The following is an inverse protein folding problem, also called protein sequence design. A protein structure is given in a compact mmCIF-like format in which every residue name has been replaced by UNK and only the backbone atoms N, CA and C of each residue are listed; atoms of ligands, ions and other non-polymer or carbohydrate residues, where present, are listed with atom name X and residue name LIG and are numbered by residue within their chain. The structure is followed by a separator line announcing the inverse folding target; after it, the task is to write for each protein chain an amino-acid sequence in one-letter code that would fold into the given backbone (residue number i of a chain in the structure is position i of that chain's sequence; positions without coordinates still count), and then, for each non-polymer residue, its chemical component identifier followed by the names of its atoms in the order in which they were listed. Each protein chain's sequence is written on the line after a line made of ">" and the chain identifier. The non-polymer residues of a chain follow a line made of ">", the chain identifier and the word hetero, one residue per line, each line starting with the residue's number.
data_IF_393287616002
#
_entry.id   IF_393287616002
#
_cell.length_a   1.000
_cell.length_b   1.000
_cell.length_c   1.000
_cell.angle_alpha   90.00
_cell.angle_beta   90.00
_cell.angle_gamma   90.00
#
_symmetry.space_group_name_H-M   'P 1'
#
loop_
_entity.id
_entity.type
_entity.pdbx_description
1 polymer ?
#
# COMPACT_ATOMS: atom_id res chain seq x y z
N UNK A 1 38.31 -2.02 -24.44
CA UNK A 1 37.12 -1.74 -24.61
C UNK A 1 35.99 -0.52 -25.40
N UNK A 2 35.34 -0.82 -26.28
CA UNK A 2 34.60 0.34 -26.83
C UNK A 2 33.75 1.10 -25.62
N UNK A 3 33.48 2.34 -26.00
CA UNK A 3 32.55 3.58 -25.57
C UNK A 3 30.85 3.04 -25.76
N UNK A 4 30.87 1.80 -26.68
CA UNK A 4 29.39 1.40 -26.64
C UNK A 4 28.73 0.37 -25.47
N UNK A 5 30.03 -0.59 -25.36
CA UNK A 5 29.29 -1.57 -23.75
C UNK A 5 28.76 -0.49 -22.90
N UNK A 6 30.01 0.42 -22.53
CA UNK A 6 30.25 1.30 -21.12
C UNK A 6 28.70 2.25 -21.20
N UNK A 7 28.47 2.04 -22.39
CA UNK A 7 27.03 2.93 -22.72
C UNK A 7 25.77 2.40 -22.13
N UNK A 8 25.95 0.95 -23.04
CA UNK A 8 24.75 0.10 -22.58
C UNK A 8 24.52 -0.84 -21.04
N UNK A 9 25.80 -0.84 -20.69
CA UNK A 9 25.76 -1.01 -18.77
C UNK A 9 25.22 0.42 -18.47
N UNK A 10 25.52 1.56 -19.02
CA UNK A 10 24.94 2.58 -18.08
C UNK A 10 22.95 3.15 -18.08
N UNK A 11 22.94 2.38 -19.40
CA UNK A 11 21.49 2.25 -19.70
C UNK A 11 20.97 1.40 -18.73
N UNK A 12 21.53 0.16 -18.72
CA UNK A 12 20.67 -1.27 -18.10
C UNK A 12 20.90 -0.41 -16.19
N UNK A 13 21.70 0.34 -16.36
CA UNK A 13 21.90 -0.06 -14.86
C UNK A 13 21.93 1.47 -13.74
N UNK A 14 21.34 2.21 -14.72
CA UNK A 14 21.31 4.11 -14.42
C UNK A 14 19.84 4.58 -14.69
N UNK A 15 19.28 4.29 -15.29
CA UNK A 15 18.17 4.77 -15.52
C UNK A 15 16.98 3.70 -15.90
N UNK A 16 16.47 3.12 -14.85
CA UNK A 16 15.40 2.59 -14.41
C UNK A 16 14.22 3.06 -14.05
N UNK A 17 13.66 3.45 -15.02
CA UNK A 17 12.17 3.73 -14.69
C UNK A 17 10.50 3.48 -14.21
N UNK A 18 9.60 3.48 -13.94
CA UNK A 18 8.19 2.72 -14.33
C UNK A 18 8.13 2.66 -15.50
N UNK A 19 8.56 3.09 -16.71
CA UNK A 19 8.37 2.90 -18.08
C UNK A 19 9.37 2.02 -18.75
N UNK A 20 10.71 2.23 -18.09
CA UNK A 20 11.92 1.86 -18.84
C UNK A 20 12.43 0.40 -17.90
N UNK A 21 12.20 -0.31 -18.22
CA UNK A 21 12.75 -1.82 -17.21
C UNK A 21 14.60 -1.72 -17.49
N UNK A 22 15.50 -1.29 -16.58
CA UNK A 22 16.76 -1.70 -16.39
C UNK A 22 17.02 -2.78 -15.87
N UNK A 23 17.81 -2.64 -14.62
CA UNK A 23 18.11 -4.04 -14.07
C UNK A 23 16.86 -4.47 -12.91
N UNK A 24 16.01 -3.36 -12.75
CA UNK A 24 14.51 -3.81 -11.87
C UNK A 24 13.39 -3.46 -12.99
N UNK A 25 12.76 -4.62 -13.00
CA UNK A 25 11.58 -4.62 -13.75
C UNK A 25 10.92 -3.70 -13.41
N UNK A 26 10.35 -2.97 -14.09
CA UNK A 26 8.84 -1.86 -13.37
C UNK A 26 7.88 -2.45 -12.48
N UNK A 27 7.77 -3.23 -12.53
CA UNK A 27 7.23 -4.64 -11.45
C UNK A 27 7.73 -3.95 -10.26
N UNK A 28 8.85 -3.29 -9.77
CA UNK A 28 9.73 -3.68 -8.52
C UNK A 28 9.06 -2.29 -7.77
N UNK A 29 8.82 -1.37 -8.60
CA UNK A 29 7.90 -0.21 -8.78
C UNK A 29 6.89 -0.35 -7.55
N UNK A 30 6.04 -1.25 -7.62
CA UNK A 30 5.20 -1.47 -6.94
C UNK A 30 5.35 -1.91 -5.48
N UNK A 31 6.54 -2.35 -5.35
CA UNK A 31 6.73 -2.74 -3.65
C UNK A 31 7.20 -1.90 -3.10
N UNK A 32 8.16 -0.66 -3.91
CA UNK A 32 8.76 0.51 -2.76
C UNK A 32 7.76 1.73 -2.16
N UNK A 33 8.29 1.95 -0.65
CA UNK A 33 7.17 2.87 -0.74
C UNK A 33 6.47 4.15 -0.73
N UNK A 34 5.32 3.89 -0.86
CA UNK A 34 4.51 5.07 -1.54
C UNK A 34 4.39 5.28 -0.82
N UNK A 35 4.47 7.31 -0.84
CA UNK A 35 4.47 8.30 -0.55
C UNK A 35 3.04 8.83 -0.76
N UNK A 36 2.17 9.07 0.41
CA UNK A 36 0.67 9.33 -0.23
C UNK A 36 0.54 9.95 0.84
N UNK A 37 -0.41 11.12 0.55
CA UNK A 37 -1.45 12.03 1.75
C UNK A 37 -2.17 10.97 2.31
N UNK A 38 -2.22 11.38 3.59
CA UNK A 38 -3.13 10.62 4.18
C UNK A 38 -3.85 11.26 4.54
N UNK A 39 -4.39 12.52 4.72
CA UNK A 39 -5.66 13.15 4.86
C UNK A 39 -7.25 12.83 4.54
N UNK A 40 -8.23 12.53 4.97
CA UNK A 40 -9.27 11.93 4.46
C UNK A 40 -9.47 11.60 3.16
N UNK A 41 -8.37 10.69 3.09
CA UNK A 41 -8.10 9.80 1.63
C UNK A 41 -8.50 8.48 1.71
N UNK A 42 -8.83 7.81 0.70
CA UNK A 42 -9.05 6.01 0.63
C UNK A 42 -8.37 5.31 -0.51
N UNK A 43 -7.29 4.82 -0.40
CA UNK A 43 -6.20 4.13 -1.64
C UNK A 43 -6.49 2.64 -1.58
N UNK A 44 -6.36 2.01 -2.55
CA UNK A 44 -6.89 0.76 -2.97
C UNK A 44 -5.09 0.06 -3.06
N UNK A 45 -4.72 -0.41 -1.67
CA UNK A 45 -3.55 -1.50 -1.86
C UNK A 45 -3.64 -2.86 -1.86
N UNK A 46 -4.55 -3.43 -2.38
CA UNK A 46 -4.20 -4.52 -3.12
C UNK A 46 -5.34 -4.78 -4.16
N UNK A 47 -5.12 -5.26 -5.14
CA UNK A 47 -6.08 -5.11 -6.29
C UNK A 47 -5.81 -6.45 -6.96
N UNK A 48 -7.37 -7.26 -7.16
CA UNK A 48 -7.70 -8.15 -7.81
C UNK A 48 -6.57 -9.74 -7.46
N UNK A 49 -6.48 -9.57 -5.74
CA UNK A 49 -6.15 -10.91 -5.08
C UNK A 49 -6.10 -12.44 -5.28
N UNK A 50 -5.64 -12.97 -6.17
CA UNK A 50 -5.98 -14.55 -6.62
C UNK A 50 -5.28 -15.71 -6.13
N UNK A 51 -5.74 -17.29 -6.19
CA UNK A 51 -4.84 -18.11 -6.06
C UNK A 51 -4.11 -18.34 -4.78
N UNK A 52 -4.47 -18.46 -3.52
CA UNK A 52 -3.50 -18.60 -2.34
C UNK A 52 -2.37 -17.71 -2.33
N UNK A 53 -2.53 -16.75 -2.98
CA UNK A 53 -1.38 -15.62 -2.97
C UNK A 53 -1.48 -14.64 -1.37
N UNK A 54 -0.43 -14.68 -0.72
CA UNK A 54 0.02 -14.25 0.30
C UNK A 54 0.94 -13.00 0.07
N UNK A 55 0.94 -11.59 0.61
CA UNK A 55 1.79 -10.82 1.05
C UNK A 55 1.59 -10.37 2.21
N UNK A 56 2.65 -9.70 3.04
CA UNK A 56 2.75 -8.78 3.85
C UNK A 56 2.60 -6.88 3.43
N UNK A 57 1.78 -6.07 3.85
CA UNK A 57 1.76 -4.41 3.70
C UNK A 57 1.99 -4.03 5.20
N UNK A 58 3.09 -3.12 4.78
CA UNK A 58 3.30 -2.31 5.86
C UNK A 58 2.20 -0.88 5.33
N UNK A 59 1.91 0.17 6.66
CA UNK A 59 1.42 1.45 6.45
C UNK A 59 2.25 1.95 7.74
N UNK A 60 2.83 2.79 6.90
CA UNK A 60 3.76 3.93 8.15
C UNK A 60 3.37 5.53 8.11
N UNK A 61 2.57 5.95 8.77
CA UNK A 61 1.63 7.35 8.75
C UNK A 61 2.26 8.00 10.48
N UNK A 62 2.56 9.57 10.17
CA UNK A 62 2.24 10.48 11.12
C UNK A 62 1.15 11.17 11.02
N UNK A 63 0.83 12.00 12.13
CA UNK A 63 0.25 13.32 12.38
C UNK A 63 1.34 14.06 12.73
N UNK A 64 0.93 15.10 13.18
CA UNK A 64 2.09 16.56 13.60
C UNK A 64 3.12 15.63 15.17
N UNK A 65 2.26 14.55 15.52
CA UNK A 65 3.29 14.65 17.09
C UNK A 65 3.43 12.96 17.15
N UNK A 66 2.93 11.81 16.23
CA UNK A 66 2.74 10.41 16.54
C UNK A 66 2.84 9.64 15.35
N UNK A 67 3.30 8.38 15.48
CA UNK A 67 3.50 7.86 14.71
C UNK A 67 2.89 6.24 14.93
N UNK A 68 1.97 6.39 14.04
CA UNK A 68 1.43 4.90 13.23
C UNK A 68 1.78 3.67 12.64
N UNK A 69 2.18 2.56 13.21
CA UNK A 69 2.83 1.36 12.33
C UNK A 69 2.16 0.48 12.55
N UNK A 70 1.64 0.35 11.09
CA UNK A 70 0.66 -0.89 10.91
C UNK A 70 1.43 -2.06 9.78
N UNK A 71 1.06 -3.64 10.05
CA UNK A 71 1.24 -4.74 9.34
C UNK A 71 -0.11 -5.53 9.28
N UNK A 72 -0.26 -5.37 7.63
CA UNK A 72 -1.17 -6.36 7.03
C UNK A 72 -1.00 -7.65 6.57
N UNK A 73 -0.95 -8.93 7.05
CA UNK A 73 -1.23 -9.78 6.43
C UNK A 73 -2.45 -10.48 5.50
N UNK A 74 -2.08 -11.01 3.90
CA UNK A 74 -3.53 -11.17 3.41
C UNK A 74 -3.54 -12.55 3.01
N UNK A 75 -4.27 -13.79 2.44
CA UNK A 75 -4.47 -14.66 1.76
C UNK A 75 -5.70 -14.75 1.20
N UNK A 76 -5.66 -15.05 -0.35
CA UNK A 76 -7.22 -15.50 -1.09
C UNK A 76 -6.62 -17.01 -0.98
N UNK A 77 -7.92 -17.34 -0.51
CA UNK A 77 -8.56 -18.67 -0.26
C UNK A 77 -9.88 -19.18 -1.46
N UNK A 78 -9.69 -20.06 -2.21
CA UNK A 78 -10.81 -20.09 -3.56
C UNK A 78 -11.91 -20.86 -2.00
N UNK A 79 -13.06 -20.25 -2.95
CA UNK A 79 -14.07 -20.65 -2.38
C UNK A 79 -14.76 -20.22 -0.58
N UNK A 80 -13.57 -19.30 -0.64
CA UNK A 80 -13.85 -18.74 1.18
C UNK A 80 -13.46 -17.14 0.88
N UNK A 81 -12.65 -16.52 -0.32
CA UNK A 81 -12.66 -14.97 -0.57
C UNK A 81 -10.99 -14.95 0.57
N UNK A 82 -11.02 -13.51 0.27
CA UNK A 82 -9.96 -12.90 0.64
C UNK A 82 -10.04 -12.84 2.50
N UNK A 83 -9.10 -13.10 2.83
CA UNK A 83 -8.75 -13.05 4.17
C UNK A 83 -7.35 -12.22 4.50
N UNK A 84 -7.74 -11.04 5.78
CA UNK A 84 -6.56 -10.60 6.04
C UNK A 84 -6.55 -10.43 7.77
N UNK A 85 -5.31 -10.07 8.01
CA UNK A 85 -5.13 -9.70 9.77
C UNK A 85 -4.22 -8.65 9.58
N UNK A 86 -4.50 -7.79 11.20
CA UNK A 86 -4.44 -6.69 11.19
C UNK A 86 -3.19 -6.70 12.74
N UNK A 87 -1.67 -6.56 12.53
CA UNK A 87 -1.09 -6.05 13.74
C UNK A 87 -0.52 -4.38 13.95
N UNK A 88 -0.88 -3.70 14.83
CA UNK A 88 -0.70 -2.30 15.02
C UNK A 88 0.49 -2.24 15.82
N UNK A 89 1.24 -1.81 15.62
CA UNK A 89 2.77 -1.69 16.62
C UNK A 89 2.44 -0.30 17.67
N UNK A 90 1.92 0.74 17.08
CA UNK A 90 2.00 2.28 17.61
C UNK A 90 0.45 2.71 17.52
N UNK A 91 0.12 2.77 18.87
CA UNK A 91 -1.79 2.89 18.77
C UNK A 91 -1.90 4.19 19.07
N UNK A 92 -2.74 5.03 17.61
CA UNK A 92 -2.74 6.33 18.11
C UNK A 92 -3.98 6.94 17.74
N UNK A 93 -4.16 7.95 18.15
CA UNK A 93 -5.90 8.67 17.54
C UNK A 93 -5.55 9.06 16.29
N UNK A 94 -4.88 8.64 16.13
CA UNK A 94 -5.43 8.53 14.19
C UNK A 94 -6.41 7.80 13.86
N UNK A 95 -7.70 7.61 12.82
CA UNK A 95 -8.37 6.87 12.31
C UNK A 95 -7.82 6.18 10.85
N UNK A 96 -7.20 5.15 11.39
CA UNK A 96 -6.77 4.59 9.80
C UNK A 96 -7.18 3.11 10.55
N UNK A 97 -7.92 3.00 9.00
CA UNK A 97 -8.92 1.77 9.10
C UNK A 97 -8.62 0.84 7.58
N UNK A 98 -8.82 0.00 7.60
CA UNK A 98 -8.44 -0.86 6.11
C UNK A 98 -9.62 -1.89 6.06
N UNK A 99 -9.90 -2.10 5.18
CA UNK A 99 -11.36 -2.95 4.47
C UNK A 99 -10.80 -3.48 3.34
N UNK A 100 -11.91 -4.58 3.41
CA UNK A 100 -12.30 -5.44 2.33
C UNK A 100 -13.20 -5.41 1.22
N UNK A 101 -13.38 -5.11 0.03
CA UNK A 101 -14.61 -5.43 -0.90
C UNK A 101 -13.65 -6.38 -1.96
N UNK A 102 -14.57 -7.50 -2.52
CA UNK A 102 -14.15 -8.48 -3.13
C UNK A 102 -12.60 -8.91 -2.52
N UNK A 103 -12.19 -8.88 -3.82
CA UNK A 103 -10.41 -9.32 -3.87
C UNK A 103 -9.51 -8.01 -3.52
N UNK A 104 -9.95 -6.81 -3.10
CA UNK A 104 -9.18 -5.67 -3.21
C UNK A 104 -9.10 -5.70 -1.77
N UNK A 105 -8.09 -4.94 -1.23
CA UNK A 105 -7.72 -4.34 0.12
C UNK A 105 -7.78 -2.71 0.00
N UNK A 106 -8.47 -2.36 1.34
CA UNK A 106 -8.35 -0.63 1.09
C UNK A 106 -7.62 -0.26 2.68
N UNK A 107 -7.13 1.20 2.65
CA UNK A 107 -6.60 1.66 3.45
C UNK A 107 -7.30 2.83 3.28
N UNK A 108 -7.93 3.39 4.54
CA UNK A 108 -8.78 4.86 4.45
C UNK A 108 -8.12 5.80 6.05
N UNK A 109 -8.01 7.26 5.51
CA UNK A 109 -7.45 7.98 6.36
C UNK A 109 -8.61 8.71 6.97
N UNK A 110 -8.68 8.91 7.94
CA UNK A 110 -9.44 10.50 8.58
C UNK A 110 -8.60 10.78 10.08
N UNK A 111 -8.21 12.23 9.69
CA UNK A 111 -7.90 12.78 10.42
C UNK A 111 -8.35 14.08 10.86
N UNK A 112 -8.07 14.38 12.19
CA UNK A 112 -8.90 15.47 12.46
C UNK A 112 -7.74 16.74 12.94
N UNK A 113 -7.17 16.37 12.09
CA UNK A 113 -6.25 17.95 12.32
C UNK A 113 -6.14 18.74 11.34
N UNK A 114 -6.22 19.71 11.02
CA UNK A 114 -5.76 20.95 9.53
C UNK A 114 -4.39 20.49 8.94
N UNK A 115 -3.49 19.89 9.43
CA UNK A 115 -2.62 19.51 9.22
C UNK A 115 -2.14 18.33 7.95
N UNK A 116 -1.79 18.49 6.78
CA UNK A 116 -1.61 17.63 6.10
C UNK A 116 -0.64 16.51 6.93
N UNK A 117 -1.26 15.30 6.44
CA UNK A 117 -0.10 14.10 7.18
C UNK A 117 0.09 13.08 5.92
N UNK A 118 1.53 12.37 5.78
CA UNK A 118 1.78 11.43 5.07
C UNK A 118 1.61 10.08 5.48
N UNK A 119 1.62 9.36 4.89
CA UNK A 119 1.80 7.93 4.65
C UNK A 119 2.68 7.20 3.97
N UNK A 120 3.66 6.40 4.15
CA UNK A 120 4.32 5.30 3.70
C UNK A 120 3.85 3.78 3.76
N UNK A 121 3.24 3.67 2.25
CA UNK A 121 2.74 2.16 1.85
C UNK A 121 3.89 1.36 0.96
N UNK A 122 3.80 0.50 1.93
CA UNK A 122 4.60 -0.93 1.27
C UNK A 122 3.64 -1.73 0.72
N UNK A 123 3.18 -1.67 -0.28
CA UNK A 123 2.60 -2.82 -0.94
C UNK A 123 2.84 -3.57 -2.29
N UNK A 124 2.69 -5.15 -2.47
CA UNK A 124 3.13 -5.44 -3.69
C UNK A 124 2.66 -5.19 -4.82
N UNK A 125 1.45 -4.78 -5.04
CA UNK A 125 0.00 -4.45 -5.50
C UNK A 125 -0.24 -2.77 -6.12
N UNK A 126 0.90 -2.02 -5.07
CA UNK A 126 1.10 -0.72 -6.15
C UNK A 126 0.11 -0.06 -5.13
N UNK A 127 -0.30 1.32 -5.21
CA UNK A 127 -0.86 1.68 -4.13
C UNK A 127 -1.93 3.15 -5.19
N UNK A 128 -3.10 3.13 -5.04
CA UNK A 128 -3.61 3.28 -6.00
C UNK A 128 -5.14 4.47 -5.28
N UNK A 129 -4.88 5.99 -5.21
CA UNK A 129 -6.18 6.62 -4.72
C UNK A 129 -7.69 6.47 -5.39
N UNK A 130 -8.45 6.33 -4.75
CA UNK A 130 -9.90 5.76 -4.98
C UNK A 130 -10.84 6.67 -4.29
N UNK A 131 -10.70 7.26 -3.44
CA UNK A 131 -11.59 8.56 -2.73
C UNK A 131 -11.69 8.89 -1.28
N UNK A 132 -12.47 9.42 -1.11
CA UNK A 132 -12.26 10.37 0.22
C UNK A 132 -13.11 8.99 1.56
N UNK A 133 -13.33 9.10 2.73
CA UNK A 133 -13.39 8.38 3.44
C UNK A 133 -14.98 8.14 3.25
N UNK A 134 -15.90 9.08 2.53
CA UNK A 134 -17.24 8.75 2.22
C UNK A 134 -17.50 7.79 1.12
N UNK A 135 -16.99 7.53 0.77
CA UNK A 135 -17.03 6.30 -0.08
C UNK A 135 -16.96 4.40 0.37
N UNK A 136 -16.48 4.62 1.38
CA UNK A 136 -17.02 3.60 2.58
C UNK A 136 -18.45 2.93 2.84
N UNK A 137 -18.91 2.17 2.24
CA UNK A 137 -20.04 1.34 2.57
C UNK A 137 -20.15 0.35 2.69
N UNK A 138 -21.43 -0.04 3.18
CA UNK A 138 -21.70 -1.60 3.85
C UNK A 138 -21.18 -2.57 2.67
N UNK A 139 -20.77 -2.51 1.73
CA UNK A 139 -19.63 -3.43 0.65
C UNK A 139 -18.85 -3.93 1.05
N UNK A 140 -18.03 -2.61 1.77
CA UNK A 140 -16.52 -2.96 2.36
C UNK A 140 -16.88 -3.70 3.92
N UNK A 141 -15.77 -5.14 4.20
CA UNK A 141 -15.50 -5.39 5.44
C UNK A 141 -14.31 -4.71 6.41
N UNK A 142 -14.83 -4.34 7.11
CA UNK A 142 -13.66 -3.54 8.69
C UNK A 142 -12.83 -4.62 8.10
N UNK A 143 -11.05 -4.29 8.61
CA UNK A 143 -10.36 -5.28 9.05
C UNK A 143 -10.29 -5.21 10.51
N UNK A 144 -10.34 -5.77 11.33
CA UNK A 144 -9.86 -5.45 12.78
C UNK A 144 -8.56 -6.06 13.15
N UNK A 145 -8.50 -5.39 14.31
CA UNK A 145 -6.55 -5.67 14.79
C UNK A 145 -6.68 -6.85 15.91
N UNK A 146 -5.88 -8.17 15.59
CA UNK A 146 -6.12 -9.07 16.30
C UNK A 146 -4.94 -9.15 17.76
N UNK A 147 -5.37 -9.23 18.69
CA UNK A 147 -5.15 -8.79 19.75
C UNK A 147 -4.12 -10.17 20.12
#
# INVERSE_FOLDING_TARGET
>A
MDGKLQTDVGELIGTTTIEKAGLLSPDLFKVYPHFVNAYDSVYKIADNVTDWYRAPIAVLCNDSADTCMDFLSFIYIPDTGLAASLKRILKKPLQVKYYIKGRDLFVSFTFNNELPNHAYILSPHGVQLVGTPDIIDDSFTEITEKL
#
